data_IF_541531840025
#
_entry.id   IF_541531840025
#
_cell.length_a   1.000
_cell.length_b   1.000
_cell.length_c   1.000
_cell.angle_alpha   90.00
_cell.angle_beta   90.00
_cell.angle_gamma   90.00
#
_symmetry.space_group_name_H-M   'P 1'
#
loop_
_entity.id
_entity.type
_entity.pdbx_description
1 polymer ?
#
# COMPACT_ATOMS: atom_id res chain seq x y z
N UNK A 1 26.65 58.46 24.31
CA UNK A 1 25.58 57.81 23.83
C UNK A 1 25.89 57.80 22.61
N UNK A 2 26.21 56.92 21.70
CA UNK A 2 26.60 56.39 20.36
C UNK A 2 26.42 55.14 20.55
N UNK A 3 25.29 54.56 19.57
CA UNK A 3 24.90 53.90 18.94
C UNK A 3 25.77 53.29 17.36
N UNK A 4 26.60 52.48 17.53
CA UNK A 4 27.18 52.05 16.49
C UNK A 4 26.14 50.72 15.66
N UNK A 5 25.59 51.53 14.45
CA UNK A 5 25.31 49.76 13.98
C UNK A 5 26.08 49.02 13.22
N UNK A 6 25.62 47.84 13.22
CA UNK A 6 26.47 46.43 12.76
C UNK A 6 25.86 45.54 11.78
N UNK A 7 25.95 46.09 10.24
CA UNK A 7 25.44 45.82 9.31
C UNK A 7 25.49 44.72 8.56
N UNK A 8 26.74 43.56 9.12
CA UNK A 8 27.54 42.75 8.86
C UNK A 8 27.17 41.07 9.26
N UNK A 9 25.59 41.26 8.74
CA UNK A 9 24.91 39.87 8.89
C UNK A 9 24.41 39.64 7.07
N UNK A 10 25.21 39.00 6.19
CA UNK A 10 24.56 38.51 5.12
C UNK A 10 25.62 37.61 4.64
N UNK A 11 25.10 36.48 4.38
CA UNK A 11 25.51 35.48 3.36
C UNK A 11 26.90 34.67 3.99
N UNK A 12 26.23 33.51 4.91
CA UNK A 12 26.74 32.28 5.07
C UNK A 12 26.42 31.58 4.25
N UNK A 13 26.39 30.36 3.30
CA UNK A 13 26.28 29.63 1.86
C UNK A 13 25.92 28.30 2.97
N UNK A 14 24.56 27.77 3.13
CA UNK A 14 24.69 26.04 3.41
C UNK A 14 25.38 25.45 3.28
N UNK A 15 26.40 24.94 3.92
CA UNK A 15 27.63 23.76 3.43
C UNK A 15 26.45 22.48 3.26
N UNK A 16 26.38 22.06 2.08
CA UNK A 16 26.18 20.62 1.69
C UNK A 16 26.32 19.41 2.62
N UNK A 17 25.37 18.96 3.75
CA UNK A 17 25.72 18.60 4.92
C UNK A 17 25.52 16.79 4.21
N UNK A 18 26.82 16.36 4.16
CA UNK A 18 26.83 15.09 3.46
C UNK A 18 26.81 14.05 4.48
N UNK A 19 26.22 14.27 5.62
CA UNK A 19 26.71 13.29 7.19
C UNK A 19 25.22 12.19 7.10
N UNK A 20 24.62 11.81 6.26
CA UNK A 20 23.38 10.91 6.67
C UNK A 20 23.90 9.57 6.31
N UNK A 21 24.63 9.54 4.99
CA UNK A 21 24.82 8.00 4.08
C UNK A 21 26.09 7.51 5.07
N UNK A 22 26.77 7.48 5.98
CA UNK A 22 27.36 6.27 6.97
C UNK A 22 26.66 5.67 7.81
N UNK A 23 25.17 5.89 8.06
CA UNK A 23 24.14 5.25 9.02
C UNK A 23 23.43 4.40 8.40
N UNK A 24 23.61 4.37 7.33
CA UNK A 24 22.34 3.57 6.58
C UNK A 24 23.31 2.29 6.17
N UNK A 25 24.51 1.76 6.18
CA UNK A 25 25.58 0.88 6.18
C UNK A 25 25.27 -0.45 6.60
N UNK A 26 24.95 -0.57 7.81
CA UNK A 26 25.07 -1.30 9.45
C UNK A 26 23.77 -2.06 9.26
N UNK A 27 22.64 -1.40 8.60
CA UNK A 27 21.03 -2.58 9.01
C UNK A 27 20.45 -3.61 7.74
N UNK A 28 21.71 -3.80 7.14
CA UNK A 28 21.11 -4.93 5.78
C UNK A 28 21.90 -6.22 6.33
N UNK A 29 22.57 -6.75 7.53
CA UNK A 29 22.91 -8.12 7.82
C UNK A 29 21.52 -9.28 8.01
N UNK A 30 21.49 -9.87 7.48
CA UNK A 30 20.76 -11.32 8.49
C UNK A 30 18.88 -11.06 8.02
N UNK A 31 18.72 -12.26 6.81
CA UNK A 31 17.81 -12.74 6.46
C UNK A 31 17.97 -14.18 6.53
N UNK A 32 18.64 -15.19 7.27
CA UNK A 32 18.87 -16.44 6.98
C UNK A 32 17.94 -17.21 7.77
N UNK A 33 16.74 -18.18 7.36
CA UNK A 33 15.94 -18.27 8.44
C UNK A 33 14.52 -18.68 8.07
N UNK A 34 14.39 -19.45 6.99
CA UNK A 34 12.80 -19.98 6.70
C UNK A 34 13.63 -21.36 6.16
N UNK A 35 13.38 -22.07 6.61
CA UNK A 35 13.60 -23.66 6.01
C UNK A 35 12.12 -24.32 6.77
N UNK A 36 12.04 -24.96 5.98
CA UNK A 36 10.97 -26.42 5.61
C UNK A 36 9.54 -26.59 5.96
N UNK A 37 8.37 -26.65 5.43
CA UNK A 37 7.27 -27.56 5.47
C UNK A 37 6.65 -28.35 4.55
N UNK A 38 7.69 -29.07 3.80
CA UNK A 38 6.89 -29.87 2.96
C UNK A 38 6.29 -31.72 3.70
N UNK A 39 5.18 -31.83 2.87
CA UNK A 39 4.93 -33.75 2.63
C UNK A 39 3.75 -34.12 3.74
N UNK A 40 2.94 -33.91 3.09
CA UNK A 40 1.71 -35.40 3.75
C UNK A 40 0.98 -35.55 2.56
N UNK A 41 1.71 -36.69 1.52
CA UNK A 41 0.71 -37.20 0.98
C UNK A 41 -0.19 -39.04 1.57
N UNK A 42 -0.99 -38.99 1.38
CA UNK A 42 -1.77 -40.27 1.78
C UNK A 42 -2.84 -40.56 0.25
N UNK A 43 -2.22 -41.46 0.41
CA UNK A 43 -2.80 -42.71 -0.85
C UNK A 43 -4.50 -43.18 -0.76
N UNK A 44 -4.59 -43.71 -2.00
CA UNK A 44 -5.71 -43.70 -2.59
C UNK A 44 -6.63 -44.55 -2.28
N UNK A 45 -8.17 -44.06 -2.68
CA UNK A 45 -9.90 -44.62 -2.33
C UNK A 45 -10.32 -45.05 -3.36
N UNK A 46 -10.72 -45.93 -3.94
CA UNK A 46 -11.44 -47.24 -5.01
C UNK A 46 -12.47 -46.23 -5.68
N UNK A 47 -12.65 -46.73 -6.70
CA UNK A 47 -13.72 -46.38 -7.75
C UNK A 47 -15.10 -47.26 -7.46
N UNK A 48 -15.95 -46.31 -7.44
CA UNK A 48 -16.95 -46.49 -6.32
C UNK A 48 -17.98 -46.08 -8.00
N UNK A 49 -19.26 -46.75 -8.24
CA UNK A 49 -19.91 -47.24 -9.88
C UNK A 49 -20.92 -45.80 -9.69
N UNK A 50 -20.90 -44.85 -10.40
CA UNK A 50 -21.81 -43.83 -10.07
C UNK A 50 -22.31 -44.27 -12.08
N UNK A 51 -24.06 -44.50 -11.61
CA UNK A 51 -25.11 -44.21 -12.15
C UNK A 51 -25.45 -43.59 -13.01
N UNK A 52 -25.74 -43.41 -14.05
CA UNK A 52 -26.04 -41.89 -15.28
C UNK A 52 -27.57 -41.63 -14.72
N UNK A 53 -27.34 -40.99 -13.97
CA UNK A 53 -28.61 -40.35 -13.57
C UNK A 53 -29.28 -39.51 -14.53
N UNK A 54 -30.27 -39.57 -15.91
CA UNK A 54 -30.35 -38.35 -16.89
C UNK A 54 -31.23 -37.26 -16.07
N UNK A 55 -30.80 -35.96 -15.44
CA UNK A 55 -31.30 -35.23 -14.91
C UNK A 55 -31.19 -33.74 -15.93
N UNK A 56 -32.13 -34.05 -17.24
CA UNK A 56 -32.93 -32.85 -17.85
C UNK A 56 -33.57 -31.88 -17.32
N UNK A 57 -33.46 -30.85 -17.52
CA UNK A 57 -34.24 -29.82 -16.82
C UNK A 57 -34.16 -29.38 -15.64
N UNK A 58 -33.33 -28.38 -15.67
CA UNK A 58 -33.91 -27.06 -14.29
C UNK A 58 -32.55 -25.90 -14.00
N UNK A 59 -32.21 -26.27 -14.67
CA UNK A 59 -30.18 -25.36 -14.13
C UNK A 59 -30.66 -24.16 -14.64
N UNK A 60 -31.92 -23.36 -14.90
CA UNK A 60 -31.72 -21.96 -15.51
C UNK A 60 -31.74 -20.93 -14.41
N UNK A 61 -32.53 -21.65 -12.97
CA UNK A 61 -32.98 -20.85 -12.20
C UNK A 61 -32.34 -20.70 -11.02
N UNK A 62 -31.60 -21.84 -10.47
CA UNK A 62 -30.62 -21.93 -9.43
C UNK A 62 -29.54 -21.11 -9.52
N UNK A 63 -28.61 -20.64 -10.65
CA UNK A 63 -28.08 -19.97 -10.94
C UNK A 63 -28.07 -18.75 -10.85
N UNK A 64 -28.87 -18.06 -11.31
CA UNK A 64 -29.37 -16.92 -10.56
C UNK A 64 -29.46 -16.33 -9.34
N UNK A 65 -30.27 -17.29 -8.58
CA UNK A 65 -30.21 -17.31 -6.42
C UNK A 65 -28.61 -16.95 -6.19
N UNK A 66 -28.05 -17.61 -7.02
CA UNK A 66 -26.05 -17.82 -6.39
C UNK A 66 -25.80 -16.57 -6.76
N UNK A 67 -26.03 -16.33 -7.72
CA UNK A 67 -25.18 -14.44 -8.16
C UNK A 67 -25.38 -13.97 -7.57
N UNK A 68 -26.59 -13.55 -7.12
CA UNK A 68 -27.56 -12.04 -5.82
C UNK A 68 -26.96 -12.32 -4.79
N UNK A 69 -26.44 -13.61 -4.25
CA UNK A 69 -25.93 -13.96 -3.23
C UNK A 69 -24.47 -13.32 -3.13
N UNK A 70 -23.92 -13.57 -4.08
CA UNK A 70 -22.55 -13.61 -4.11
C UNK A 70 -22.22 -12.16 -4.12
N UNK A 71 -23.29 -11.27 -4.70
CA UNK A 71 -22.92 -9.71 -5.03
C UNK A 71 -23.03 -9.43 -4.23
N UNK A 72 -23.72 -9.42 -2.92
CA UNK A 72 -24.15 -8.74 -1.53
C UNK A 72 -23.37 -9.20 -0.97
N UNK A 73 -22.43 -10.30 -0.86
CA UNK A 73 -21.44 -10.42 0.16
C UNK A 73 -20.48 -9.88 -0.36
N UNK A 74 -19.98 -9.37 -1.53
CA UNK A 74 -19.13 -8.90 -2.43
C UNK A 74 -19.39 -7.42 -1.99
N UNK A 75 -20.53 -7.21 -1.66
CA UNK A 75 -20.55 -5.10 -1.94
C UNK A 75 -20.40 -5.13 0.10
N UNK A 76 -20.99 -5.85 0.82
CA UNK A 76 -20.86 -5.84 1.87
C UNK A 76 -19.51 -5.95 2.78
N UNK A 77 -18.25 -6.84 1.80
CA UNK A 77 -16.90 -7.12 2.43
C UNK A 77 -16.42 -5.67 2.07
N UNK A 78 -16.91 -4.71 0.52
CA UNK A 78 -16.54 -4.04 -0.11
C UNK A 78 -16.24 -2.45 1.16
N UNK A 79 -17.89 -2.70 1.68
CA UNK A 79 -18.39 -1.58 2.97
C UNK A 79 -17.07 -1.02 3.86
N UNK A 80 -16.94 -2.99 4.61
CA UNK A 80 -15.93 -3.02 5.85
C UNK A 80 -14.76 -2.60 5.44
N UNK A 81 -14.35 -2.87 4.43
CA UNK A 81 -13.00 -2.16 3.91
C UNK A 81 -12.60 -0.82 3.90
N UNK A 82 -13.21 -0.04 3.80
CA UNK A 82 -13.23 1.14 4.09
C UNK A 82 -13.51 2.08 5.34
N UNK A 83 -13.81 1.27 6.39
CA UNK A 83 -13.80 1.53 7.73
C UNK A 83 -12.42 1.14 8.35
N UNK A 84 -11.21 2.25 7.68
CA UNK A 84 -10.10 1.61 8.43
C UNK A 84 -9.88 2.96 9.18
N UNK A 85 -10.26 2.27 10.61
CA UNK A 85 -10.00 3.75 11.65
C UNK A 85 -8.91 4.07 12.07
N UNK A 86 -9.10 5.57 11.80
CA UNK A 86 -7.91 6.50 11.41
C UNK A 86 -7.92 6.41 13.05
N UNK A 87 -6.71 5.27 13.72
CA UNK A 87 -6.38 5.89 15.12
C UNK A 87 -5.36 7.00 15.21
N UNK A 88 -5.86 7.91 15.40
CA UNK A 88 -5.10 9.61 15.89
C UNK A 88 -4.22 9.37 17.24
N UNK A 89 -2.82 9.22 17.20
CA UNK A 89 -2.10 9.27 18.30
C UNK A 89 -2.41 10.57 18.97
N UNK A 90 -3.58 10.22 20.19
CA UNK A 90 -4.14 11.52 20.60
C UNK A 90 -3.12 12.10 21.86
N UNK A 91 -3.00 13.17 22.21
CA UNK A 91 -2.27 13.80 22.87
C UNK A 91 -2.10 13.80 24.23
N UNK A 92 -1.63 13.56 25.09
CA UNK A 92 -1.49 13.46 26.50
C UNK A 92 -2.20 14.35 27.42
N UNK A 93 -1.68 15.45 27.16
CA UNK A 93 -1.73 16.87 28.36
C UNK A 93 -2.88 17.73 27.97
N UNK A 94 -3.19 17.53 26.81
CA UNK A 94 -3.97 18.50 25.88
C UNK A 94 -5.69 18.10 26.49
N UNK A 95 -5.99 18.90 26.46
CA UNK A 95 -7.61 19.01 27.20
C UNK A 95 -8.59 19.50 25.87
N UNK A 96 -8.47 20.95 25.90
CA UNK A 96 -8.69 22.23 25.21
C UNK A 96 -8.67 21.39 23.54
N UNK A 97 -10.35 21.42 22.65
CA UNK A 97 -10.28 21.22 21.14
C UNK A 97 -9.85 22.45 20.36
N UNK A 98 -8.89 23.13 21.20
CA UNK A 98 -8.45 24.66 20.05
C UNK A 98 -6.82 23.73 19.97
N UNK A 99 -6.21 23.16 21.17
CA UNK A 99 -4.89 22.96 21.76
C UNK A 99 -4.79 21.52 20.40
N UNK A 100 -5.34 20.87 20.72
CA UNK A 100 -5.40 19.38 20.26
C UNK A 100 -5.96 19.41 18.42
N UNK A 101 -6.51 20.72 18.01
CA UNK A 101 -6.24 20.38 16.86
C UNK A 101 -5.13 21.38 16.29
N UNK A 102 -4.25 22.13 17.03
CA UNK A 102 -2.91 22.67 16.81
C UNK A 102 -1.94 21.48 16.97
N UNK A 103 -1.89 20.68 17.86
CA UNK A 103 -0.95 19.73 17.95
C UNK A 103 -1.19 18.50 16.67
N UNK A 104 -2.58 18.22 16.51
CA UNK A 104 -2.88 17.97 14.66
C UNK A 104 -2.32 18.24 13.11
N UNK A 105 -2.43 19.49 13.68
CA UNK A 105 -1.67 20.83 12.75
C UNK A 105 -0.30 20.47 12.58
N UNK A 106 0.42 20.64 13.34
CA UNK A 106 2.30 20.49 14.18
C UNK A 106 2.52 18.83 13.34
N UNK A 107 1.75 18.27 14.19
CA UNK A 107 2.23 16.85 13.33
C UNK A 107 2.05 16.42 12.66
N UNK A 108 0.75 16.92 11.46
CA UNK A 108 0.49 16.26 10.17
C UNK A 108 1.77 17.11 9.47
N UNK A 109 2.58 18.18 9.89
CA UNK A 109 3.45 18.94 8.92
C UNK A 109 5.09 18.34 8.90
N UNK A 110 5.21 17.58 9.92
CA UNK A 110 6.63 17.39 10.60
C UNK A 110 6.77 15.57 10.33
N UNK A 111 8.10 14.91 9.46
CA UNK A 111 8.00 13.82 9.36
C UNK A 111 9.01 13.00 11.05
N UNK A 112 8.56 11.66 10.72
CA UNK A 112 9.16 11.09 12.11
C UNK A 112 10.50 10.74 11.39
N UNK A 113 12.23 11.11 12.21
CA UNK A 113 13.36 10.52 11.84
C UNK A 113 13.54 8.87 12.11
N UNK A 114 12.56 8.28 12.90
CA UNK A 114 12.97 7.02 13.74
C UNK A 114 13.19 6.18 12.37
N UNK A 115 13.03 6.30 11.07
CA UNK A 115 13.39 5.24 10.07
C UNK A 115 12.29 4.93 9.42
N UNK A 116 11.54 5.05 9.96
CA UNK A 116 9.91 4.63 9.54
C UNK A 116 9.50 6.09 8.49
N UNK A 117 9.87 7.00 8.35
CA UNK A 117 9.76 8.35 7.54
C UNK A 117 8.24 8.62 7.36
N UNK A 118 7.35 7.97 8.38
CA UNK A 118 6.47 8.53 8.07
C UNK A 118 5.72 9.53 8.88
N UNK A 119 4.54 10.10 8.79
CA UNK A 119 3.87 11.20 9.46
C UNK A 119 4.53 11.09 11.44
N UNK A 120 4.83 12.26 11.68
CA UNK A 120 4.64 12.56 13.12
C UNK A 120 3.68 11.99 14.08
N UNK A 121 2.09 12.55 13.14
CA UNK A 121 1.09 11.87 13.35
C UNK A 121 0.44 10.83 13.44
N UNK A 122 0.90 9.78 12.78
CA UNK A 122 0.87 8.37 12.66
C UNK A 122 2.04 7.19 12.86
N UNK A 123 3.16 7.62 13.51
CA UNK A 123 4.08 6.61 13.71
C UNK A 123 3.82 6.14 14.67
N UNK A 124 3.78 4.80 14.86
CA UNK A 124 2.88 3.62 15.48
C UNK A 124 3.92 3.65 16.60
N UNK A 125 5.30 4.06 16.90
CA UNK A 125 6.33 3.46 18.09
C UNK A 125 5.77 4.05 19.07
N UNK A 126 5.79 3.26 19.89
CA UNK A 126 5.49 3.45 21.52
C UNK A 126 6.35 3.49 21.62
N UNK A 127 7.92 2.83 21.80
CA UNK A 127 9.04 3.15 22.13
C UNK A 127 9.34 4.98 22.71
N UNK A 128 10.12 5.12 24.13
CA UNK A 128 11.14 6.16 24.39
C UNK A 128 11.74 6.42 23.51
N UNK A 129 12.23 5.61 22.80
CA UNK A 129 13.76 5.84 21.83
C UNK A 129 13.16 6.61 20.60
N UNK A 130 11.95 6.45 20.27
CA UNK A 130 11.12 6.78 19.07
C UNK A 130 11.40 8.77 19.01
N UNK A 131 11.80 9.24 17.67
CA UNK A 131 11.44 10.80 17.50
C UNK A 131 10.10 11.15 17.26
N UNK A 132 9.41 10.56 17.13
CA UNK A 132 7.85 10.92 17.01
C UNK A 132 7.37 11.19 18.67
N UNK A 133 7.54 10.38 19.22
CA UNK A 133 7.23 10.14 20.82
C UNK A 133 7.28 11.31 21.38
N UNK A 134 8.94 11.51 21.19
CA UNK A 134 9.38 12.90 21.42
C UNK A 134 9.33 14.01 21.77
N UNK A 135 9.06 14.64 20.09
CA UNK A 135 8.62 15.55 19.40
C UNK A 135 7.40 16.04 19.78
N UNK A 136 6.32 14.67 19.77
CA UNK A 136 4.64 14.70 20.62
C UNK A 136 4.47 15.83 21.70
N UNK A 137 5.54 15.33 22.55
CA UNK A 137 5.75 15.79 24.18
C UNK A 137 6.17 17.13 23.74
N UNK A 138 7.07 17.37 23.43
CA UNK A 138 8.03 18.42 22.82
C UNK A 138 6.64 19.52 22.52
N UNK A 139 6.31 19.26 21.30
CA UNK A 139 4.77 19.94 20.67
C UNK A 139 3.48 20.69 22.09
N UNK A 140 3.35 19.21 22.90
CA UNK A 140 2.49 19.56 23.50
C UNK A 140 3.14 20.90 24.77
N UNK A 141 4.22 20.74 25.10
CA UNK A 141 4.53 21.71 26.28
C UNK A 141 4.55 23.24 25.14
N UNK A 142 4.98 23.21 24.16
CA UNK A 142 5.17 24.44 23.37
C UNK A 142 3.64 25.30 23.37
N UNK A 143 2.90 24.03 23.15
CA UNK A 143 1.33 24.41 23.21
C UNK A 143 0.90 25.00 24.07
N UNK A 144 1.39 24.13 25.21
CA UNK A 144 0.71 24.91 27.09
C UNK A 144 1.49 26.05 27.15
N UNK A 145 2.63 26.49 26.44
CA UNK A 145 3.60 27.84 26.50
C UNK A 145 2.47 28.67 25.69
N UNK A 146 1.52 28.45 24.98
CA UNK A 146 1.47 29.57 24.09
C UNK A 146 1.40 29.61 22.73
N UNK A 147 2.35 28.76 22.05
CA UNK A 147 3.10 28.72 20.86
C UNK A 147 1.13 28.40 20.17
N UNK A 148 1.61 28.93 18.78
CA UNK A 148 0.44 28.68 17.86
C UNK A 148 1.36 27.68 16.76
N UNK A 149 0.57 26.75 15.87
CA UNK A 149 1.03 25.85 14.41
C UNK A 149 2.45 26.41 14.23
N UNK A 150 2.28 27.17 13.58
CA UNK A 150 3.58 27.49 12.58
C UNK A 150 4.46 28.30 13.52
N UNK A 151 4.44 29.08 14.39
CA UNK A 151 5.36 29.15 15.22
C UNK A 151 6.17 28.03 15.92
N UNK A 152 5.24 26.88 16.25
CA UNK A 152 6.05 25.57 16.46
C UNK A 152 6.87 24.77 14.82
N UNK A 153 6.15 24.69 14.10
CA UNK A 153 6.90 24.34 12.62
C UNK A 153 7.84 25.13 12.58
N UNK A 154 8.09 26.29 12.65
CA UNK A 154 9.25 27.27 12.18
C UNK A 154 10.35 27.37 13.00
N UNK A 155 10.13 26.84 14.55
CA UNK A 155 11.08 26.54 15.74
C UNK A 155 12.01 25.17 15.15
N UNK A 156 11.00 23.96 14.85
CA UNK A 156 11.61 22.88 14.19
C UNK A 156 12.50 22.55 12.93
N UNK A 157 12.35 23.69 12.11
CA UNK A 157 12.76 24.32 11.15
C UNK A 157 14.42 25.12 11.42
N UNK A 158 13.73 26.18 11.97
CA UNK A 158 14.78 27.04 11.81
C UNK A 158 15.76 27.04 13.43
N UNK A 159 15.15 26.11 14.07
CA UNK A 159 15.61 25.81 15.37
C UNK A 159 15.02 26.90 16.73
N UNK A 160 14.49 26.38 18.07
CA UNK A 160 14.15 27.45 19.36
C UNK A 160 14.90 27.99 19.49
N UNK A 161 16.47 27.75 19.37
CA UNK A 161 17.39 28.15 20.68
C UNK A 161 17.81 27.80 21.89
N UNK A 162 18.84 28.47 21.98
CA UNK A 162 19.11 27.94 23.97
C UNK A 162 18.19 28.11 25.14
N UNK A 163 16.98 28.85 24.88
CA UNK A 163 15.82 28.87 25.32
C UNK A 163 15.12 27.94 25.30
N UNK A 164 15.09 26.91 24.24
CA UNK A 164 14.67 25.52 24.53
C UNK A 164 15.20 24.41 25.44
N UNK A 165 16.20 24.93 26.02
CA UNK A 165 17.26 23.56 27.04
C UNK A 165 16.40 23.71 28.14
N UNK A 166 15.58 24.91 28.63
CA UNK A 166 15.05 24.96 29.87
C UNK A 166 14.17 24.46 30.26
N UNK A 167 13.31 23.78 28.77
CA UNK A 167 12.35 22.63 29.10
C UNK A 167 12.71 21.49 29.73
N UNK A 168 12.18 21.28 30.67
CA UNK A 168 12.25 20.00 31.39
C UNK A 168 12.36 18.60 30.35
N UNK A 169 11.85 18.42 29.58
CA UNK A 169 11.73 17.52 28.60
C UNK A 169 13.28 17.39 28.24
N UNK A 170 13.93 18.34 27.81
CA UNK A 170 15.16 18.65 26.99
C UNK A 170 16.63 18.40 27.45
N UNK A 171 16.43 18.69 29.42
CA UNK A 171 17.15 17.96 30.07
C UNK A 171 16.95 16.80 30.70
N UNK A 172 15.97 16.25 30.20
CA UNK A 172 15.68 14.13 30.62
C UNK A 172 16.12 14.05 28.93
N UNK A 173 16.27 14.25 27.80
CA UNK A 173 17.25 13.71 26.65
C UNK A 173 18.29 13.85 26.87
N UNK A 174 18.94 15.40 27.71
CA UNK A 174 20.25 15.38 27.85
C UNK A 174 20.77 14.22 28.87
N UNK A 175 19.77 13.95 30.36
CA UNK A 175 20.36 12.79 30.95
C UNK A 175 20.25 11.40 29.92
N UNK A 176 19.53 10.77 28.96
CA UNK A 176 19.46 10.02 28.48
C UNK A 176 20.32 10.16 27.03
N UNK A 177 21.21 11.17 27.37
CA UNK A 177 22.49 10.66 25.89
C UNK A 177 21.93 11.28 24.56
N UNK A 178 20.53 11.86 24.82
CA UNK A 178 20.11 12.42 23.48
C UNK A 178 20.51 13.48 22.72
N UNK A 179 21.45 13.77 22.38
CA UNK A 179 22.11 15.32 22.30
C UNK A 179 21.82 14.91 20.31
N UNK A 180 21.50 14.05 19.92
CA UNK A 180 21.16 13.91 18.10
C UNK A 180 19.69 15.18 18.21
N UNK A 181 18.71 15.18 18.93
CA UNK A 181 17.59 15.21 19.57
C UNK A 181 17.68 16.63 20.04
N UNK A 182 18.17 16.86 21.00
CA UNK A 182 18.60 18.36 21.25
C UNK A 182 19.11 19.04 20.35
N UNK A 183 20.26 18.70 20.11
CA UNK A 183 20.71 19.44 18.73
C UNK A 183 19.66 19.84 17.48
N UNK A 184 19.22 19.14 16.97
CA UNK A 184 17.98 19.09 16.04
C UNK A 184 16.95 20.22 16.47
N UNK A 185 16.46 20.32 17.57
CA UNK A 185 15.41 21.15 18.58
C UNK A 185 15.75 22.58 18.69
N UNK A 186 17.22 22.22 18.86
CA UNK A 186 18.40 23.78 19.19
C UNK A 186 18.61 24.61 18.24
N UNK A 187 19.09 24.05 17.29
CA UNK A 187 19.63 24.20 15.99
C UNK A 187 18.94 24.41 14.76
N UNK A 188 17.52 23.61 14.92
CA UNK A 188 16.58 22.85 13.74
C UNK A 188 16.70 21.95 12.89
N UNK A 189 16.05 21.37 12.22
CA UNK A 189 16.21 20.55 11.61
C UNK A 189 16.21 20.97 10.00
N UNK A 190 16.01 21.99 9.79
CA UNK A 190 16.16 22.24 8.42
C UNK A 190 14.51 21.97 7.60
N UNK A 191 14.45 21.97 6.62
CA UNK A 191 13.36 22.06 5.54
C UNK A 191 13.12 20.11 5.79
N UNK A 192 13.94 19.69 5.78
CA UNK A 192 14.01 18.12 5.84
C UNK A 192 12.66 17.28 6.97
N UNK A 193 12.26 18.23 8.22
CA UNK A 193 11.31 17.95 8.93
C UNK A 193 10.34 18.20 8.55
N UNK A 194 10.14 18.73 7.50
CA UNK A 194 9.00 19.33 6.41
C UNK A 194 8.21 17.55 6.03
N UNK A 195 7.13 17.41 6.53
CA UNK A 195 6.13 16.64 5.38
C UNK A 195 6.19 17.20 4.07
N UNK A 196 6.51 16.32 2.68
CA UNK A 196 6.39 16.58 2.02
C UNK A 196 5.45 15.21 1.22
N UNK A 197 4.19 16.11 1.01
CA UNK A 197 3.42 15.29 0.33
C UNK A 197 4.21 13.98 -0.64
N UNK A 198 3.81 12.88 -0.73
CA UNK A 198 4.26 11.93 -1.89
C UNK A 198 3.17 12.43 -2.78
N UNK A 199 3.81 12.44 -4.21
CA UNK A 199 3.49 12.98 -5.64
C UNK A 199 1.81 12.06 -5.46
N UNK A 200 0.60 12.61 -5.46
CA UNK A 200 -0.77 11.89 -5.24
C UNK A 200 -0.68 11.20 -6.75
N UNK A 201 0.19 11.59 -7.93
CA UNK A 201 -0.32 10.69 -9.36
C UNK A 201 -0.24 9.37 -9.54
N UNK A 202 0.33 8.60 -8.42
CA UNK A 202 0.00 7.23 -8.79
C UNK A 202 -1.37 6.70 -8.49
N UNK A 203 -1.95 7.63 -7.10
CA UNK A 203 -3.37 6.97 -7.01
C UNK A 203 -4.28 7.43 -7.71
N UNK A 204 -4.31 8.66 -8.82
CA UNK A 204 -4.97 9.58 -9.79
C UNK A 204 -4.63 8.26 -11.02
N UNK A 205 -3.56 7.53 -11.16
CA UNK A 205 -3.28 7.30 -12.40
C UNK A 205 -4.08 5.68 -11.65
N UNK A 206 -4.54 5.06 -11.04
CA UNK A 206 -4.95 4.00 -10.16
C UNK A 206 -6.61 4.26 -10.63
N UNK A 207 -6.92 4.98 -10.48
CA UNK A 207 -8.44 5.71 -9.82
C UNK A 207 -8.97 5.54 -12.23
N UNK A 208 -7.99 6.12 -12.73
CA UNK A 208 -7.92 6.30 -13.94
C UNK A 208 -8.40 5.50 -14.66
N UNK A 209 -7.24 4.04 -14.53
CA UNK A 209 -7.14 2.79 -15.13
C UNK A 209 -8.20 2.01 -14.46
N UNK A 210 -8.64 1.67 -13.36
CA UNK A 210 -9.80 1.36 -12.68
C UNK A 210 -10.84 1.25 -12.94
N UNK A 211 -11.11 2.83 -13.71
CA UNK A 211 -12.38 3.08 -14.04
C UNK A 211 -12.57 3.21 -15.38
N UNK A 212 -11.34 2.75 -16.39
CA UNK A 212 -11.05 2.44 -17.72
C UNK A 212 -11.41 1.13 -18.17
N UNK A 213 -10.99 0.54 -16.94
CA UNK A 213 -11.32 -1.11 -16.96
C UNK A 213 -12.44 -1.41 -16.68
N UNK A 214 -13.14 -0.86 -15.46
CA UNK A 214 -14.46 -0.91 -15.79
C UNK A 214 -15.49 -0.39 -16.28
N UNK A 215 -15.16 0.46 -17.11
CA UNK A 215 -16.04 1.30 -18.81
C UNK A 215 -15.92 -0.27 -19.79
N UNK A 216 -14.62 -0.67 -19.65
CA UNK A 216 -14.20 -1.35 -21.21
C UNK A 216 -15.30 -2.98 -20.60
N UNK A 217 -15.18 -3.86 -19.70
CA UNK A 217 -16.11 -4.31 -18.89
C UNK A 217 -17.65 -3.92 -19.55
N UNK A 218 -17.90 -2.87 -18.68
CA UNK A 218 -19.86 -2.85 -19.09
C UNK A 218 -19.67 -2.39 -19.94
N UNK A 219 -18.54 -1.81 -21.33
CA UNK A 219 -18.64 -1.94 -22.99
C UNK A 219 -19.45 -3.32 -23.62
N UNK A 220 -17.96 -4.20 -22.50
CA UNK A 220 -18.34 -5.56 -23.13
C UNK A 220 -19.52 -6.48 -22.81
N UNK A 221 -20.68 -6.44 -21.80
CA UNK A 221 -21.27 -6.90 -21.59
C UNK A 221 -22.65 -6.34 -21.91
N UNK A 222 -22.71 -5.19 -22.36
CA UNK A 222 -23.54 -4.20 -23.31
C UNK A 222 -23.44 -4.74 -24.45
N UNK A 223 -22.12 -4.94 -25.33
CA UNK A 223 -22.17 -5.66 -26.83
C UNK A 223 -22.52 -7.14 -26.98
N UNK A 224 -22.24 -7.95 -25.68
CA UNK A 224 -22.77 -8.86 -25.63
C UNK A 224 -24.04 -9.17 -25.48
N UNK A 225 -25.18 -8.37 -24.93
CA UNK A 225 -26.77 -8.46 -24.70
C UNK A 225 -27.15 -7.65 -26.24
N UNK A 226 -26.73 -7.31 -27.12
CA UNK A 226 -26.71 -6.44 -28.23
C UNK A 226 -26.37 -7.70 -29.28
N UNK A 227 -25.63 -8.20 -29.08
CA UNK A 227 -25.99 -9.45 -30.23
C UNK A 227 -27.30 -10.42 -29.85
N UNK A 228 -28.12 -9.97 -30.67
CA UNK A 228 -29.30 -10.92 -31.34
C UNK A 228 -28.75 -11.84 -31.32
N UNK A 229 -28.80 -13.17 -30.65
CA UNK A 229 -28.12 -14.04 -31.49
C UNK A 229 -29.14 -14.24 -32.89
N UNK A 230 -28.36 -14.66 -33.87
CA UNK A 230 -29.25 -14.59 -34.65
C UNK A 230 -30.35 -15.97 -35.05
N UNK A 231 -31.47 -15.52 -35.22
CA UNK A 231 -32.51 -16.71 -34.59
C UNK A 231 -32.56 -17.54 -35.85
N UNK A 232 -32.13 -18.89 -35.66
CA UNK A 232 -32.11 -19.93 -36.68
C UNK A 232 -33.07 -20.03 -36.22
N UNK A 233 -34.08 -19.16 -37.45
CA UNK A 233 -35.33 -19.91 -38.26
C UNK A 233 -34.87 -20.81 -39.65
N UNK A 234 -35.37 -22.08 -39.45
CA UNK A 234 -34.89 -22.74 -40.53
C UNK A 234 -33.60 -23.29 -40.98
N UNK A 235 -33.29 -25.07 -40.97
CA UNK A 235 -32.82 -25.86 -41.59
C UNK A 235 -33.01 -26.96 -40.84
N UNK A 236 -33.20 -28.09 -41.56
CA UNK A 236 -34.01 -29.58 -41.12
C UNK A 236 -32.51 -30.04 -40.71
N UNK A 237 -33.19 -31.70 -39.87
CA UNK A 237 -32.38 -31.95 -39.11
C UNK A 237 -31.77 -33.31 -40.41
N UNK A 238 -31.03 -32.77 -41.50
CA UNK A 238 -30.83 -34.15 -42.63
C UNK A 238 -29.88 -34.08 -42.79
N UNK A 239 -28.53 -33.14 -42.92
CA UNK A 239 -27.09 -32.70 -43.71
C UNK A 239 -26.12 -33.17 -42.66
N UNK A 240 -26.46 -33.02 -41.10
CA UNK A 240 -25.15 -33.05 -40.14
C UNK A 240 -24.62 -34.73 -40.12
N UNK A 241 -24.99 -35.49 -40.76
CA UNK A 241 -24.13 -36.86 -40.36
C UNK A 241 -23.10 -36.64 -41.58
N UNK A 242 -22.98 -36.22 -43.02
CA UNK A 242 -22.09 -36.81 -43.97
C UNK A 242 -20.48 -35.31 -43.37
N UNK A 243 -20.83 -34.64 -42.93
CA UNK A 243 -19.45 -33.38 -42.70
C UNK A 243 -19.13 -33.31 -41.36
N UNK A 244 -19.54 -34.41 -40.78
CA UNK A 244 -19.21 -34.87 -39.37
C UNK A 244 -17.99 -36.04 -39.45
N UNK A 245 -18.20 -37.26 -40.35
CA UNK A 245 -17.33 -38.14 -41.12
C UNK A 245 -15.69 -37.24 -41.71
N UNK A 246 -15.86 -36.28 -42.21
CA UNK A 246 -14.98 -35.47 -42.85
C UNK A 246 -13.94 -35.06 -42.37
N UNK A 247 -14.74 -34.31 -40.78
CA UNK A 247 -13.84 -33.53 -40.07
C UNK A 247 -12.81 -34.16 -39.20
N UNK A 248 -13.41 -35.33 -39.12
CA UNK A 248 -12.94 -36.84 -37.78
C UNK A 248 -11.55 -36.86 -39.11
N UNK A 249 -11.75 -37.46 -40.27
CA UNK A 249 -10.53 -38.21 -40.71
C UNK A 249 -9.08 -37.01 -40.94
N UNK A 250 -9.71 -35.98 -41.40
CA UNK A 250 -8.85 -34.75 -41.56
C UNK A 250 -7.78 -34.47 -40.13
N UNK A 251 -8.28 -34.50 -38.87
CA UNK A 251 -7.32 -34.46 -37.62
C UNK A 251 -7.41 -35.65 -37.23
N UNK A 252 -7.82 -36.84 -37.71
CA UNK A 252 -6.49 -37.87 -37.12
C UNK A 252 -5.40 -37.88 -38.26
N UNK A 253 -5.60 -37.90 -38.87
CA UNK A 253 -4.29 -37.50 -40.12
C UNK A 253 -3.63 -36.28 -39.63
N UNK A 254 -3.89 -35.19 -38.84
CA UNK A 254 -2.72 -34.29 -38.46
C UNK A 254 -2.27 -34.55 -37.54
N UNK A 255 -3.41 -35.46 -36.71
CA UNK A 255 -2.45 -35.89 -35.51
C UNK A 255 -1.16 -37.06 -36.02
N UNK A 256 -1.03 -37.75 -36.55
CA UNK A 256 0.05 -38.66 -37.07
C UNK A 256 1.37 -38.05 -37.32
N UNK A 257 1.02 -37.13 -37.78
CA UNK A 257 1.93 -36.38 -39.01
C UNK A 257 2.68 -36.24 -37.31
N UNK A 258 2.19 -35.13 -36.81
CA UNK A 258 2.74 -34.12 -35.61
C UNK A 258 3.86 -35.83 -34.39
N UNK A 259 2.32 -36.60 -34.30
CA UNK A 259 3.50 -38.16 -33.75
C UNK A 259 4.79 -38.66 -34.04
N UNK A 260 4.77 -38.39 -35.38
CA UNK A 260 5.70 -39.08 -36.02
C UNK A 260 6.85 -37.84 -36.11
N UNK A 261 7.17 -36.92 -36.05
CA UNK A 261 7.88 -35.63 -35.87
C UNK A 261 8.27 -35.52 -34.59
N UNK A 262 7.58 -36.03 -33.79
CA UNK A 262 8.10 -36.15 -32.43
C UNK A 262 8.75 -36.90 -31.50
N UNK A 263 8.42 -38.32 -32.41
CA UNK A 263 9.44 -39.52 -32.73
C UNK A 263 10.69 -39.27 -32.91
N UNK A 264 10.53 -38.81 -34.09
CA UNK A 264 11.87 -38.52 -34.93
C UNK A 264 13.12 -37.78 -33.92
N UNK A 265 12.32 -36.41 -33.46
CA UNK A 265 13.00 -35.67 -32.64
C UNK A 265 14.10 -36.16 -31.53
N UNK A 266 13.18 -37.33 -30.73
CA UNK A 266 13.46 -38.04 -29.41
C UNK A 266 14.79 -38.77 -29.87
N UNK A 267 14.62 -39.59 -30.85
CA UNK A 267 15.73 -40.20 -31.65
C UNK A 267 16.79 -39.75 -32.14
N UNK A 268 16.85 -38.08 -32.41
CA UNK A 268 17.98 -37.27 -32.96
C UNK A 268 18.85 -37.03 -31.08
N UNK A 269 17.59 -36.56 -30.40
CA UNK A 269 18.54 -36.71 -28.79
C UNK A 269 19.07 -37.21 -28.23
N UNK A 270 18.76 -38.97 -28.68
CA UNK A 270 19.48 -39.80 -27.97
C UNK A 270 20.97 -40.56 -28.42
N UNK A 271 21.37 -39.97 -29.80
CA UNK A 271 22.50 -40.22 -30.71
C UNK A 271 23.55 -38.98 -29.80
#
# INVERSE_FOLDING_TARGET
MQIARNEDAQARKPEHYSGIDHAFRAFRGDRSGIHQFEDRVEGPGKPEDYGICNVSRTSASFLHGLLRKKARLLSFAFLLAFTSVLADNAPEKLSSPKDIRTFQEVTRRLNCFCGCHGLVSECLHVDEHCFAVQTRRFIENRILDGMNADEIVDGFVSGFGDDALRDPLLQEWERKGREDLIRGVVDGFGQSILHHDPPNWPVYISLAGGLLIFGMLIWRLWALKLSPADAPGVAGPAQNHADRSAISADVAAEGQDWLGKARSQIDELDR
#
